data_IF_855881517380
#
_entry.id   IF_855881517380
#
_cell.length_a   1.000
_cell.length_b   1.000
_cell.length_c   1.000
_cell.angle_alpha   90.00
_cell.angle_beta   90.00
_cell.angle_gamma   90.00
#
_symmetry.space_group_name_H-M   'P 1'
#
loop_
_entity.id
_entity.type
_entity.pdbx_description
1 polymer ?
#
# COMPACT_ATOMS: atom_id res chain seq x y z
N UNK A 1 -8.87 -13.69 5.71
CA UNK A 1 -8.01 -12.68 4.90
C UNK A 1 -8.32 -12.11 3.98
N UNK A 2 -8.72 -11.17 3.59
CA UNK A 2 -9.93 -10.74 2.35
C UNK A 2 -9.53 -9.92 1.50
N UNK A 3 -8.61 -9.36 1.95
CA UNK A 3 -7.56 -8.35 1.07
C UNK A 3 -5.86 -8.54 1.29
N UNK A 4 -5.34 -8.18 0.31
CA UNK A 4 -3.77 -8.25 -0.02
C UNK A 4 -3.20 -7.02 -0.14
N UNK A 5 -2.39 -6.23 0.18
CA UNK A 5 -1.87 -5.33 -0.42
C UNK A 5 -0.88 -5.48 -1.06
N UNK A 6 -0.81 -5.40 -2.36
CA UNK A 6 0.08 -5.84 -3.41
C UNK A 6 1.01 -4.85 -3.87
N UNK A 7 0.38 -3.95 -3.79
CA UNK A 7 1.46 -2.57 -3.86
C UNK A 7 1.69 -1.64 -2.53
N UNK A 8 3.15 -1.42 -1.90
CA UNK A 8 3.16 -0.46 -0.74
C UNK A 8 4.11 0.41 -1.21
N UNK A 9 3.92 1.72 -1.10
CA UNK A 9 4.91 3.09 -1.60
C UNK A 9 5.94 2.71 -1.10
N UNK A 10 6.33 2.04 0.41
CA UNK A 10 7.59 2.04 0.92
C UNK A 10 8.53 0.11 1.04
N UNK A 11 7.57 -0.17 0.24
CA UNK A 11 8.11 -1.70 0.22
C UNK A 11 9.62 -1.25 -0.55
N UNK A 12 10.84 -1.98 -0.19
CA UNK A 12 12.27 -1.67 -0.66
C UNK A 12 12.37 -2.93 -2.07
N UNK A 13 11.86 -3.91 -1.84
CA UNK A 13 11.98 -4.95 -2.84
C UNK A 13 10.83 -5.38 -4.08
N UNK A 14 10.84 -5.23 -5.21
CA UNK A 14 10.09 -5.39 -5.63
C UNK A 14 9.71 -6.98 -6.02
N UNK A 15 9.97 -8.01 -5.55
CA UNK A 15 10.19 -9.14 -5.52
C UNK A 15 8.79 -9.65 -4.91
N UNK A 16 8.78 -8.47 -3.64
CA UNK A 16 6.80 -9.11 -2.77
C UNK A 16 5.83 -8.50 -3.50
N UNK A 17 6.32 -7.95 -4.28
CA UNK A 17 4.45 -7.20 -5.12
C UNK A 17 4.49 -8.41 -6.02
N UNK A 18 5.26 -9.70 -6.39
CA UNK A 18 5.05 -10.64 -7.60
C UNK A 18 4.57 -11.46 -6.66
N UNK A 19 4.50 -12.08 -5.68
CA UNK A 19 4.34 -12.96 -4.84
C UNK A 19 2.86 -12.04 -3.98
N UNK A 20 2.74 -11.13 -3.64
CA UNK A 20 1.49 -10.56 -3.37
C UNK A 20 0.20 -10.88 -4.22
N UNK A 21 0.69 -10.49 -5.95
CA UNK A 21 -0.02 -10.85 -6.75
C UNK A 21 -0.56 -12.38 -7.07
N UNK A 22 0.64 -13.16 -6.71
CA UNK A 22 0.23 -14.69 -6.63
C UNK A 22 -0.33 -14.78 -5.92
N UNK A 23 -0.56 -14.61 -4.84
CA UNK A 23 -1.25 -14.68 -4.18
C UNK A 23 -2.98 -14.57 -3.84
N UNK A 24 -3.19 -13.47 -4.17
CA UNK A 24 -4.44 -12.55 -4.73
C UNK A 24 -5.00 -13.98 -6.07
N UNK A 25 -4.65 -13.58 -7.15
CA UNK A 25 -4.63 -14.70 -8.02
C UNK A 25 -5.07 -15.84 -7.52
N UNK A 26 -3.85 -16.96 -6.44
CA UNK A 26 -4.37 -17.92 -6.17
C UNK A 26 -5.66 -18.58 -5.31
N UNK A 27 -5.93 -17.59 -4.91
CA UNK A 27 -7.29 -17.73 -3.24
C UNK A 27 -8.12 -16.35 -4.12
N UNK A 28 -8.44 -15.89 -4.67
CA UNK A 28 -9.43 -15.20 -5.07
C UNK A 28 -9.37 -13.76 -4.14
N UNK A 29 -8.59 -13.15 -3.65
CA UNK A 29 -8.83 -11.98 -2.64
C UNK A 29 -8.59 -10.75 -2.98
N UNK A 30 -9.06 -9.85 -2.76
CA UNK A 30 -9.20 -8.46 -3.43
C UNK A 30 -7.80 -8.01 -3.32
N UNK A 31 -7.27 -7.52 -3.95
CA UNK A 31 -5.80 -6.73 -4.45
C UNK A 31 -5.66 -5.11 -4.05
N UNK A 32 -5.39 -4.78 -2.86
CA UNK A 32 -5.10 -3.74 -2.57
C UNK A 32 -3.38 -2.70 -2.66
N UNK A 33 -3.44 -1.40 -2.46
CA UNK A 33 -2.43 -0.60 -2.44
C UNK A 33 -2.68 0.69 -1.71
N UNK A 34 -1.40 0.95 -0.64
CA UNK A 34 -0.82 1.38 0.54
C UNK A 34 0.17 2.60 0.05
N UNK A 35 0.09 4.08 0.64
CA UNK A 35 0.68 5.03 0.65
C UNK A 35 2.38 4.52 1.66
N UNK A 36 1.21 4.29 2.82
CA UNK A 36 2.17 3.90 4.49
C UNK A 36 2.89 5.12 4.91
N UNK A 37 2.25 6.23 4.20
CA UNK A 37 2.04 7.44 5.16
C UNK A 37 2.65 7.71 6.23
N UNK A 38 4.11 7.90 6.45
CA UNK A 38 4.23 9.02 7.96
C UNK A 38 4.33 10.30 8.28
N UNK A 39 4.31 10.78 6.80
CA UNK A 39 4.39 12.19 6.59
C UNK A 39 3.51 12.84 5.50
N UNK A 40 2.68 14.12 5.74
CA UNK A 40 1.68 14.81 5.00
C UNK A 40 1.71 14.78 3.02
N UNK A 41 3.52 14.75 3.12
CA UNK A 41 4.01 14.23 1.76
C UNK A 41 3.82 12.63 1.36
N UNK A 42 3.61 11.97 1.54
CA UNK A 42 3.58 10.91 1.56
C UNK A 42 2.19 10.55 1.19
N UNK A 43 1.25 11.33 1.80
CA UNK A 43 0.01 10.34 1.81
C UNK A 43 -0.70 10.74 0.05
N UNK A 44 -1.32 9.65 -0.59
CA UNK A 44 -1.82 9.49 -1.93
C UNK A 44 -0.64 9.31 -2.86
N UNK A 45 0.49 8.69 -2.31
CA UNK A 45 1.93 8.16 -3.21
C UNK A 45 1.47 6.39 -3.52
N UNK A 46 0.41 6.13 -2.96
CA UNK A 46 -0.13 4.93 -3.94
C UNK A 46 -1.62 5.23 -2.80
N UNK A 47 -2.57 4.29 -3.99
CA UNK A 47 -4.13 4.35 -3.42
C UNK A 47 -4.45 3.19 -4.54
N UNK A 48 -5.52 2.85 -4.33
CA UNK A 48 -6.81 2.44 -5.55
C UNK A 48 -7.66 3.63 -5.53
N UNK A 49 -8.10 3.35 -7.00
CA UNK A 49 -9.04 3.79 -7.44
C UNK A 49 -10.38 2.80 -7.73
N UNK A 50 -11.22 2.89 -7.06
CA UNK A 50 -12.50 2.20 -7.22
C UNK A 50 -13.39 2.97 -7.29
N UNK A 51 -15.02 2.03 -7.59
CA UNK A 51 -16.21 2.05 -7.60
C UNK A 51 -16.59 3.23 -6.00
N UNK A 52 -17.56 3.90 -6.19
CA UNK A 52 -18.37 4.51 -4.92
C UNK A 52 -18.56 3.22 -4.13
N UNK A 53 -18.65 2.98 -2.75
CA UNK A 53 -19.18 2.35 -2.10
C UNK A 53 -20.09 2.75 -0.87
N UNK A 54 -20.69 2.02 -0.63
CA UNK A 54 -22.16 2.49 0.68
C UNK A 54 -21.76 1.61 2.19
N UNK A 55 -21.16 0.97 1.97
CA UNK A 55 -21.07 -0.11 3.55
C UNK A 55 -19.80 -1.15 3.25
N UNK A 56 -19.44 -1.68 4.40
CA UNK A 56 -18.74 -2.98 4.58
C UNK A 56 -18.59 -4.19 3.22
N UNK A 57 -20.43 -4.15 3.43
CA UNK A 57 -20.97 -5.16 2.31
C UNK A 57 -20.58 -5.23 0.88
N UNK A 58 -20.12 -4.22 0.29
CA UNK A 58 -20.04 -3.69 -0.83
C UNK A 58 -18.74 -3.17 -1.33
N UNK A 59 -17.94 -2.76 0.19
CA UNK A 59 -16.54 -2.37 -0.36
C UNK A 59 -15.56 -3.79 -0.87
N UNK A 60 -15.38 -4.82 -0.79
CA UNK A 60 -14.47 -5.58 -1.27
C UNK A 60 -14.84 -5.89 -2.94
N UNK A 61 -16.10 -6.03 -2.95
CA UNK A 61 -16.62 -5.95 -4.69
C UNK A 61 -16.22 -4.76 -5.28
N UNK A 62 -16.08 -3.38 -4.92
CA UNK A 62 -16.00 -2.32 -4.84
C UNK A 62 -14.56 -2.57 -5.57
N UNK A 63 -13.34 -2.70 -4.30
CA UNK A 63 -12.15 -3.07 -3.95
C UNK A 63 -11.68 -3.76 -5.54
N UNK A 64 -12.22 -5.03 -5.83
CA UNK A 64 -11.61 -6.06 -6.58
C UNK A 64 -11.79 -5.30 -8.32
N UNK A 65 -12.72 -4.43 -8.38
CA UNK A 65 -13.20 -3.66 -9.89
C UNK A 65 -11.97 -2.58 -9.67
N UNK A 66 -11.04 -2.07 -8.69
CA UNK A 66 -10.20 -1.18 -8.78
C UNK A 66 -9.17 -1.32 -8.94
N UNK A 67 -8.47 0.23 -9.33
CA UNK A 67 -7.18 0.03 -10.05
C UNK A 67 -6.04 0.20 -9.15
N UNK A 68 -5.09 -0.04 -9.15
CA UNK A 68 -4.02 0.17 -8.35
C UNK A 68 -3.02 1.72 -9.16
N UNK A 69 -2.68 2.43 -8.54
CA UNK A 69 -1.79 3.56 -8.42
C UNK A 69 -0.61 3.82 -7.50
N UNK A 70 0.38 3.73 -7.96
CA UNK A 70 1.51 4.38 -6.93
C UNK A 70 2.98 4.70 -7.35
N UNK A 71 3.46 5.22 -6.59
CA UNK A 71 4.80 5.50 -7.06
C UNK A 71 5.63 5.49 -5.73
N UNK A 72 6.81 3.97 -5.90
CA UNK A 72 7.73 4.41 -4.99
C UNK A 72 8.44 5.59 -3.79
N UNK A 73 8.12 5.23 -2.53
CA UNK A 73 8.82 6.32 -2.05
C UNK A 73 10.36 6.42 -1.81
N UNK A 74 11.20 7.39 -2.06
CA UNK A 74 12.50 7.34 -1.99
C UNK A 74 12.93 6.87 -1.12
N UNK A 75 13.75 6.12 -0.97
CA UNK A 75 14.50 5.44 0.13
C UNK A 75 14.81 6.51 1.43
N UNK A 76 15.32 7.64 0.71
CA UNK A 76 15.87 8.57 1.61
C UNK A 76 14.43 8.87 3.22
N UNK A 77 13.85 8.51 3.04
CA UNK A 77 12.80 8.53 3.73
C UNK A 77 12.62 7.92 5.18
N UNK A 78 13.06 6.30 4.73
CA UNK A 78 13.70 5.72 6.08
C UNK A 78 15.01 6.52 6.64
N UNK A 79 16.25 6.73 6.09
CA UNK A 79 16.71 7.45 6.55
C UNK A 79 16.73 8.59 7.54
N UNK A 80 15.59 9.77 7.23
CA UNK A 80 14.97 10.74 7.87
C UNK A 80 14.24 10.27 9.21
N UNK A 81 13.47 9.31 8.79
CA UNK A 81 12.94 8.27 10.35
C UNK A 81 13.45 8.03 11.17
N UNK A 82 14.60 7.24 10.54
CA UNK A 82 15.94 6.49 11.57
C UNK A 82 16.68 7.70 12.10
N UNK A 83 17.22 9.30 11.34
CA UNK A 83 17.65 10.07 12.05
C UNK A 83 16.81 10.88 13.16
N UNK A 84 15.24 10.75 13.19
CA UNK A 84 14.65 11.14 14.17
C UNK A 84 14.77 10.82 15.33
N UNK A 85 14.98 9.37 15.61
CA UNK A 85 14.67 8.63 16.58
C UNK A 85 16.11 8.52 16.97
N UNK A 86 17.07 8.61 16.39
CA UNK A 86 18.41 9.16 17.41
C UNK A 86 18.67 10.77 17.68
N UNK A 87 18.14 11.25 17.04
CA UNK A 87 17.88 12.85 17.77
C UNK A 87 16.84 12.93 19.16
N UNK A 88 15.93 11.84 18.85
CA UNK A 88 15.31 11.85 20.39
C UNK A 88 16.39 11.25 21.27
N UNK A 89 16.82 10.35 21.40
CA UNK A 89 18.06 9.81 21.92
C UNK A 89 19.24 10.38 22.79
N UNK A 90 19.42 11.30 21.64
CA UNK A 90 20.59 12.70 22.46
C UNK A 90 19.75 13.50 22.91
#
# INVERSE_FOLDING_TARGET
VDIIEVFNSRTPFSNSFTKAWELVNKYGLAPSAGSDAHMVSEIGKAYVEMPEFNGPDDFINCLIQGKIFGRRSNPLVHFASTWTKIKKKL
#
